data_IF_322471602284
#
_entry.id   IF_322471602284
#
_cell.length_a   1.000
_cell.length_b   1.000
_cell.length_c   1.000
_cell.angle_alpha   90.00
_cell.angle_beta   90.00
_cell.angle_gamma   90.00
#
_symmetry.space_group_name_H-M   'P 1'
#
loop_
_entity.id
_entity.type
_entity.pdbx_description
1 polymer ?
#
# COMPACT_ATOMS: atom_id res chain seq x y z
N UNK A 1 -0.53 5.49 6.58
CA UNK A 1 0.48 5.94 7.34
C UNK A 1 0.29 6.16 8.39
N UNK A 2 1.16 6.43 9.60
CA UNK A 2 0.81 6.46 10.93
C UNK A 2 1.33 5.50 11.90
N UNK A 3 1.31 5.69 13.80
CA UNK A 3 1.82 4.55 14.56
C UNK A 3 0.63 4.24 15.19
N UNK A 4 -0.69 3.54 14.48
CA UNK A 4 -1.68 3.42 15.31
C UNK A 4 -1.62 1.73 15.18
N UNK A 5 -1.99 0.54 16.02
CA UNK A 5 -2.64 -0.18 16.11
C UNK A 5 -3.66 -0.82 15.54
N UNK A 6 -4.07 -0.96 14.09
CA UNK A 6 -5.11 -1.21 13.17
C UNK A 6 -4.85 -2.19 12.27
N UNK A 7 -6.45 -2.60 11.95
CA UNK A 7 -6.17 -3.93 11.55
C UNK A 7 -7.35 -3.72 9.91
N UNK A 8 -7.30 -3.76 8.63
CA UNK A 8 -7.84 -3.66 7.75
C UNK A 8 -8.83 -4.83 7.56
N UNK A 9 -9.73 -4.98 7.10
CA UNK A 9 -10.03 -6.70 7.07
C UNK A 9 -11.28 -6.13 5.79
N UNK A 10 -10.95 -7.17 4.90
CA UNK A 10 -11.77 -7.17 3.47
C UNK A 10 -12.35 -6.35 3.14
N UNK A 11 -10.77 -5.50 2.61
CA UNK A 11 -10.72 -4.11 2.29
C UNK A 11 -10.16 -4.11 0.99
N UNK A 12 -10.69 -3.48 -0.15
CA UNK A 12 -9.72 -2.95 -1.56
C UNK A 12 -9.02 -1.73 -1.17
N UNK A 13 -7.59 -2.14 -1.19
CA UNK A 13 -6.80 -0.90 -1.69
C UNK A 13 -6.22 -0.51 -2.82
N UNK A 14 -6.44 0.16 -3.27
CA UNK A 14 -6.76 0.72 -4.93
C UNK A 14 -5.32 1.83 -5.05
N UNK A 15 -4.22 1.17 -6.03
CA UNK A 15 -3.41 1.95 -6.29
C UNK A 15 -3.58 2.57 -7.71
N UNK A 16 -3.10 4.52 -7.20
CA UNK A 16 -3.10 5.21 -8.65
C UNK A 16 -1.96 4.81 -9.41
N UNK A 17 -1.96 5.75 -10.47
CA UNK A 17 -0.71 6.29 -11.09
C UNK A 17 -0.38 7.31 -10.37
N UNK A 18 1.25 7.39 -10.06
CA UNK A 18 1.58 8.55 -9.17
C UNK A 18 1.84 9.73 -10.65
N UNK A 19 2.00 11.27 -10.23
CA UNK A 19 1.42 12.08 -11.00
C UNK A 19 3.23 12.36 -11.53
N UNK A 20 4.33 11.82 -11.19
CA UNK A 20 5.87 12.17 -10.95
C UNK A 20 6.46 10.55 -11.33
N UNK A 21 6.87 10.75 -12.36
CA UNK A 21 7.95 9.83 -13.18
C UNK A 21 8.91 9.15 -11.96
N UNK A 22 9.03 9.81 -11.24
CA UNK A 22 9.92 9.00 -10.05
C UNK A 22 9.38 8.63 -8.88
N UNK A 23 7.96 9.32 -8.86
CA UNK A 23 6.67 8.73 -7.80
C UNK A 23 6.79 7.37 -8.12
N UNK A 24 6.26 6.45 -6.88
CA UNK A 24 6.50 4.69 -6.36
C UNK A 24 5.05 4.80 -5.32
N UNK A 25 4.00 4.23 -5.79
CA UNK A 25 3.19 3.93 -4.68
C UNK A 25 3.77 3.15 -3.37
N UNK A 26 3.24 3.42 -2.01
CA UNK A 26 3.76 3.01 -0.93
C UNK A 26 2.34 2.37 -0.36
N UNK A 27 2.04 1.08 0.19
CA UNK A 27 0.83 0.64 0.50
C UNK A 27 0.45 1.11 1.87
N UNK A 28 1.87 0.65 2.78
CA UNK A 28 1.89 1.39 4.02
C UNK A 28 3.22 1.66 4.47
N UNK A 29 2.81 2.48 5.36
CA UNK A 29 3.84 3.22 5.81
C UNK A 29 3.72 3.55 7.43
N UNK A 30 4.05 2.29 8.58
CA UNK A 30 4.06 2.09 9.67
C UNK A 30 5.21 2.68 10.13
N UNK A 31 5.12 3.58 11.47
CA UNK A 31 6.02 4.91 11.80
C UNK A 31 6.51 4.13 13.28
N UNK A 32 6.55 2.99 13.66
CA UNK A 32 6.94 2.67 14.68
C UNK A 32 8.24 2.83 15.04
N UNK A 33 8.28 3.51 15.84
CA UNK A 33 10.08 3.43 15.93
C UNK A 33 10.69 3.03 17.38
N UNK A 34 9.63 2.33 18.46
CA UNK A 34 10.06 1.58 19.30
C UNK A 34 9.36 0.39 19.70
N UNK A 35 10.31 -0.55 19.64
CA UNK A 35 10.14 -2.17 19.96
C UNK A 35 8.73 -2.68 20.98
N UNK A 36 8.58 -1.51 22.02
CA UNK A 36 7.39 -1.72 23.18
C UNK A 36 6.53 -1.07 22.53
N UNK A 37 6.25 -0.69 21.82
CA UNK A 37 5.21 0.09 21.08
C UNK A 37 4.44 -1.39 20.66
N UNK A 38 3.20 -1.03 20.75
CA UNK A 38 2.12 -2.13 20.21
C UNK A 38 1.42 -1.85 19.40
N UNK A 39 1.76 -1.34 18.42
CA UNK A 39 1.35 -0.40 16.89
C UNK A 39 1.65 -0.83 15.75
N UNK A 40 0.87 -0.85 14.95
CA UNK A 40 1.17 -1.90 13.44
C UNK A 40 -0.14 -1.49 12.85
N UNK A 41 -0.03 -2.09 11.14
CA UNK A 41 -0.93 -2.28 10.77
C UNK A 41 -1.22 -3.82 9.95
N UNK A 42 -1.97 -4.28 10.17
CA UNK A 42 -2.75 -5.27 9.21
C UNK A 42 -3.58 -5.44 8.43
N UNK A 43 -3.53 -5.86 7.32
CA UNK A 43 -4.43 -6.41 5.98
C UNK A 43 -4.64 -7.81 6.15
N UNK A 44 -5.78 -7.74 6.75
CA UNK A 44 -6.47 -9.43 6.56
C UNK A 44 -7.80 -9.64 5.15
N UNK A 45 -7.33 -10.86 4.70
CA UNK A 45 -8.49 -11.01 3.55
C UNK A 45 -8.77 -9.53 2.68
N UNK A 46 -7.82 -8.61 2.49
CA UNK A 46 -7.57 -7.49 1.30
C UNK A 46 -7.21 -7.64 -0.16
N UNK A 47 -7.71 -7.11 -0.72
CA UNK A 47 -7.38 -7.26 -1.76
C UNK A 47 -6.71 -5.73 -2.46
N UNK A 48 -5.57 -6.07 -2.87
CA UNK A 48 -4.56 -4.94 -3.19
C UNK A 48 -4.51 -4.72 -5.07
N UNK A 49 -5.53 -3.61 -5.38
CA UNK A 49 -5.53 -3.45 -7.07
C UNK A 49 -5.09 -2.33 -7.35
N UNK A 50 -4.83 -2.59 -8.98
CA UNK A 50 -4.36 -1.06 -9.74
C UNK A 50 -5.71 -0.48 -10.62
N UNK A 51 -5.62 1.15 -10.38
CA UNK A 51 -6.30 1.83 -11.00
C UNK A 51 -6.46 1.29 -13.12
N UNK A 52 -7.46 1.77 -13.69
CA UNK A 52 -7.34 1.71 -14.97
C UNK A 52 -6.06 2.28 -16.00
N UNK A 53 -5.57 3.31 -14.79
CA UNK A 53 -4.37 4.29 -15.65
C UNK A 53 -3.38 2.94 -15.71
N UNK A 54 -3.12 2.07 -15.17
CA UNK A 54 -1.80 1.19 -14.78
C UNK A 54 -1.96 -0.14 -16.67
N UNK A 55 -3.71 0.27 -16.85
CA UNK A 55 -4.01 -1.03 -18.00
C UNK A 55 -2.39 -1.40 -19.19
N UNK A 56 -2.00 0.20 -19.83
CA UNK A 56 -0.89 -0.17 -20.22
C UNK A 56 0.45 -0.25 -20.31
N UNK A 57 0.63 -0.84 -18.62
CA UNK A 57 1.68 -1.07 -18.43
C UNK A 57 1.68 -2.64 -17.51
N UNK A 58 0.46 -2.82 -17.67
CA UNK A 58 -0.22 -4.51 -17.41
C UNK A 58 0.95 -5.32 -18.19
N UNK A 59 1.62 -6.12 -17.36
CA UNK A 59 2.77 -6.91 -18.03
C UNK A 59 4.06 -6.30 -18.55
N UNK A 60 4.49 -5.28 -18.26
CA UNK A 60 5.65 -4.54 -18.43
C UNK A 60 6.32 -4.56 -17.01
N UNK A 61 6.99 -5.32 -17.15
CA UNK A 61 8.09 -5.86 -15.78
C UNK A 61 9.89 -5.37 -16.29
N UNK A 62 10.52 -4.62 -15.66
CA UNK A 62 11.71 -5.05 -15.85
C UNK A 62 12.02 -5.99 -14.70
N UNK A 63 13.14 -6.51 -14.19
CA UNK A 63 13.63 -7.39 -13.39
C UNK A 63 14.71 -6.62 -13.39
#
# INVERSE_FOLDING_TARGET
FGNAAAVFQSCNLILRRPSDLKAYNVILANGRTDQRQNTGFALHSCRILTDLDFSGVKHRYSS
#
